data_IF_672144019846
#
_entry.id   IF_672144019846
#
_cell.length_a   1.000
_cell.length_b   1.000
_cell.length_c   1.000
_cell.angle_alpha   90.00
_cell.angle_beta   90.00
_cell.angle_gamma   90.00
#
_symmetry.space_group_name_H-M   'P 1'
#
loop_
_entity.id
_entity.type
_entity.pdbx_description
1 polymer ?
#
# COMPACT_ATOMS: atom_id res chain seq x y z
N UNK A 1 0.44 41.22 -24.84
CA UNK A 1 -0.25 40.46 -25.84
C UNK A 1 -0.39 39.01 -25.26
N UNK A 2 0.53 38.57 -24.64
CA UNK A 2 0.61 36.98 -24.09
C UNK A 2 -0.42 36.26 -23.73
N UNK A 3 -1.05 37.53 -22.08
CA UNK A 3 -2.05 36.90 -21.01
C UNK A 3 -3.13 36.73 -21.12
N UNK A 4 -3.46 37.32 -22.09
CA UNK A 4 -5.09 36.94 -22.68
C UNK A 4 -5.55 35.89 -23.71
N UNK A 5 -4.50 34.95 -24.05
CA UNK A 5 -4.33 33.93 -25.00
C UNK A 5 -4.39 32.28 -23.91
N UNK A 6 -3.43 32.75 -22.82
CA UNK A 6 -3.74 32.01 -22.34
C UNK A 6 -4.67 32.00 -21.21
N UNK A 7 -5.26 32.98 -20.65
CA UNK A 7 -6.82 33.17 -20.28
C UNK A 7 -7.53 32.52 -20.65
N UNK A 8 -7.54 32.40 -22.28
CA UNK A 8 -8.83 31.90 -23.66
C UNK A 8 -8.80 30.26 -23.43
N UNK A 9 -7.67 30.50 -23.61
CA UNK A 9 -7.26 28.28 -22.74
C UNK A 9 -7.45 27.34 -21.81
N UNK A 10 -7.22 28.84 -20.80
CA UNK A 10 -7.93 27.84 -19.67
C UNK A 10 -9.51 27.93 -19.23
N UNK A 11 -10.26 28.91 -20.04
CA UNK A 11 -11.67 29.14 -20.59
C UNK A 11 -11.83 27.74 -20.88
N UNK A 12 -11.70 27.70 -22.08
CA UNK A 12 -11.88 26.86 -23.16
C UNK A 12 -11.66 24.93 -22.46
N UNK A 13 -10.33 24.88 -21.69
CA UNK A 13 -10.14 23.54 -20.99
C UNK A 13 -11.36 23.28 -19.85
N UNK A 14 -11.79 24.63 -19.40
CA UNK A 14 -12.50 24.46 -18.36
C UNK A 14 -14.37 23.98 -18.84
N UNK A 15 -14.71 24.83 -19.92
CA UNK A 15 -15.70 24.69 -20.75
C UNK A 15 -16.13 23.00 -21.16
N UNK A 16 -14.61 22.25 -21.44
CA UNK A 16 -14.61 21.60 -21.88
C UNK A 16 -15.17 20.00 -20.99
N UNK A 17 -14.42 20.50 -19.79
CA UNK A 17 -14.27 19.18 -18.78
C UNK A 17 -15.35 19.43 -18.18
N UNK A 18 -16.23 20.82 -18.12
CA UNK A 18 -17.51 20.89 -17.59
C UNK A 18 -18.54 19.97 -18.26
N UNK A 19 -18.65 20.18 -19.23
CA UNK A 19 -19.02 19.93 -20.77
C UNK A 19 -19.06 17.99 -20.56
N UNK A 20 -17.86 17.62 -20.31
CA UNK A 20 -17.57 15.89 -20.28
C UNK A 20 -18.45 15.30 -19.16
N UNK A 21 -18.27 16.15 -17.84
CA UNK A 21 -18.79 16.10 -16.27
C UNK A 21 -20.30 15.99 -17.03
N UNK A 22 -20.81 16.76 -17.27
CA UNK A 22 -22.68 16.64 -17.43
C UNK A 22 -22.91 15.90 -17.92
N UNK A 23 -21.91 15.57 -19.65
CA UNK A 23 -22.67 14.71 -20.65
C UNK A 23 -22.25 12.86 -19.99
N UNK A 24 -21.09 12.81 -19.04
CA UNK A 24 -20.85 11.71 -18.01
C UNK A 24 -21.98 11.67 -17.56
N UNK A 25 -22.38 12.40 -16.39
CA UNK A 25 -23.12 11.78 -15.51
C UNK A 25 -24.68 12.16 -16.09
N UNK A 26 -25.09 12.87 -16.77
CA UNK A 26 -26.81 12.58 -17.54
C UNK A 26 -26.70 10.81 -18.24
N UNK A 27 -25.41 10.24 -18.47
CA UNK A 27 -25.67 9.32 -19.08
C UNK A 27 -25.28 8.25 -18.17
N UNK A 28 -24.91 8.21 -17.07
CA UNK A 28 -23.94 7.16 -16.17
C UNK A 28 -24.32 7.50 -14.38
N UNK A 29 -24.54 8.73 -14.52
CA UNK A 29 -24.79 9.08 -13.06
C UNK A 29 -26.23 8.40 -11.87
N UNK A 30 -27.06 7.51 -12.55
CA UNK A 30 -27.75 6.53 -12.54
C UNK A 30 -27.27 5.17 -12.10
N UNK A 31 -26.45 5.30 -13.03
CA UNK A 31 -25.52 3.44 -12.70
C UNK A 31 -24.46 3.62 -11.48
N UNK A 32 -23.76 4.69 -11.35
CA UNK A 32 -22.89 5.06 -10.57
C UNK A 32 -23.08 6.67 -9.59
N UNK A 33 -23.72 6.35 -8.55
CA UNK A 33 -24.38 7.49 -7.91
C UNK A 33 -23.17 7.48 -7.05
N UNK A 34 -23.04 9.03 -7.12
CA UNK A 34 -21.61 9.62 -6.53
C UNK A 34 -21.41 9.66 -4.73
N UNK A 35 -22.98 9.45 -4.05
CA UNK A 35 -23.31 9.34 -2.82
C UNK A 35 -24.00 7.84 -2.80
N UNK A 36 -23.20 6.89 -1.93
CA UNK A 36 -24.27 5.63 -1.69
C UNK A 36 -25.25 6.58 -1.04
N UNK A 37 -26.47 5.24 -1.22
CA UNK A 37 -27.77 5.95 -1.06
C UNK A 37 -27.32 5.96 0.73
N UNK A 38 -28.30 7.05 1.21
CA UNK A 38 -28.37 6.96 2.95
C UNK A 38 -28.54 5.83 3.14
N UNK A 39 -28.07 5.02 3.54
CA UNK A 39 -28.40 3.66 4.40
C UNK A 39 -28.16 4.46 5.66
N UNK A 40 -29.12 5.39 6.12
CA UNK A 40 -29.83 5.89 7.67
C UNK A 40 -29.11 4.55 8.89
N UNK A 41 -27.74 4.99 9.17
CA UNK A 41 -27.20 4.12 10.02
C UNK A 41 -27.87 3.28 10.26
N UNK A 42 -27.61 1.60 9.41
CA UNK A 42 -28.37 0.64 9.76
C UNK A 42 -27.31 -0.07 10.91
N UNK A 43 -27.49 -0.22 12.34
CA UNK A 43 -26.37 -0.81 12.80
C UNK A 43 -25.97 -2.43 12.91
N UNK A 44 -25.87 -2.64 11.12
CA UNK A 44 -25.76 -3.82 10.86
C UNK A 44 -24.41 -4.51 11.77
N UNK A 45 -23.92 -4.89 12.17
CA UNK A 45 -23.03 -5.36 12.71
C UNK A 45 -22.12 -6.03 11.67
N UNK A 46 -20.70 -5.28 11.19
CA UNK A 46 -20.33 -5.84 10.27
C UNK A 46 -19.40 -6.90 10.68
N UNK A 47 -20.06 -7.96 10.75
CA UNK A 47 -19.32 -9.24 10.45
C UNK A 47 -18.25 -9.63 10.24
N UNK A 48 -16.70 -9.38 10.59
CA UNK A 48 -15.60 -9.70 9.78
C UNK A 48 -15.46 -10.79 9.91
N UNK A 49 -14.73 -11.33 8.66
CA UNK A 49 -14.56 -12.74 8.54
C UNK A 49 -13.66 -13.33 8.97
N UNK A 50 -13.92 -14.17 10.26
CA UNK A 50 -12.87 -15.00 11.29
C UNK A 50 -11.74 -15.24 10.54
N UNK A 51 -10.38 -14.92 11.00
CA UNK A 51 -9.05 -15.74 10.39
C UNK A 51 -8.74 -16.79 11.39
N UNK A 52 -8.90 -17.48 10.54
CA UNK A 52 -8.49 -18.88 11.10
C UNK A 52 -6.92 -19.41 10.99
N UNK A 53 -6.47 -19.32 12.29
CA UNK A 53 -5.10 -19.33 11.85
C UNK A 53 -5.14 -21.05 12.35
N UNK A 54 -4.07 -21.93 11.00
CA UNK A 54 -3.79 -23.16 11.36
C UNK A 54 -3.30 -23.44 13.09
N UNK A 55 -3.78 -24.41 13.81
CA UNK A 55 -3.30 -24.93 15.12
C UNK A 55 -2.21 -25.91 14.45
N UNK A 56 -0.92 -24.84 14.89
CA UNK A 56 0.44 -25.84 14.80
C UNK A 56 0.00 -26.71 16.11
N UNK A 57 0.56 -28.33 15.58
CA UNK A 57 0.28 -29.19 16.53
C UNK A 57 1.85 -29.22 17.17
N UNK A 58 2.32 -28.37 18.37
CA UNK A 58 3.36 -28.97 18.87
C UNK A 58 3.34 -30.10 19.49
N UNK A 59 3.93 -31.30 18.66
CA UNK A 59 5.01 -32.15 19.47
C UNK A 59 6.04 -32.54 19.21
N UNK A 60 6.53 -31.82 20.47
CA UNK A 60 7.83 -32.44 21.33
C UNK A 60 9.28 -33.44 20.69
N UNK A 61 9.98 -32.13 20.22
CA UNK A 61 11.65 -32.86 20.74
C UNK A 61 11.85 -34.05 19.49
N UNK A 62 13.42 -33.71 18.94
CA UNK A 62 14.75 -33.76 19.63
C UNK A 62 15.81 -33.02 18.40
N UNK A 63 16.58 -33.28 19.16
CA UNK A 63 18.01 -32.65 18.85
C UNK A 63 19.27 -32.78 17.95
N UNK A 64 19.93 -32.15 17.04
CA UNK A 64 21.14 -32.67 16.89
C UNK A 64 21.81 -33.10 15.70
N UNK A 65 22.20 -32.65 14.88
CA UNK A 65 23.09 -32.88 13.52
C UNK A 65 23.68 -31.76 12.52
N UNK A 66 24.03 -31.21 12.27
CA UNK A 66 24.38 -30.43 11.13
C UNK A 66 26.12 -31.18 10.84
N UNK A 67 26.90 -31.28 9.46
CA UNK A 67 27.06 -30.31 9.14
C UNK A 67 27.26 -31.34 7.38
N UNK A 68 27.40 -30.21 6.28
CA UNK A 68 28.54 -29.62 5.71
C UNK A 68 27.66 -28.82 4.29
N UNK A 69 29.03 -27.89 3.95
CA UNK A 69 29.00 -27.02 2.92
C UNK A 69 29.13 -27.52 1.83
N UNK A 70 28.40 -27.25 0.26
CA UNK A 70 28.62 -26.98 -1.32
C UNK A 70 28.61 -25.76 -2.11
N UNK A 71 29.37 -25.05 -2.67
CA UNK A 71 29.26 -24.22 -3.19
C UNK A 71 29.01 -24.33 -4.74
N UNK A 72 27.94 -23.38 -5.11
CA UNK A 72 27.84 -23.50 -6.77
C UNK A 72 27.37 -22.65 -7.33
N UNK A 73 28.22 -21.43 -7.56
CA UNK A 73 27.74 -20.36 -8.79
C UNK A 73 27.33 -20.42 -10.19
N UNK A 74 25.96 -19.92 -10.83
CA UNK A 74 25.72 -19.60 -11.61
C UNK A 74 25.72 -20.26 -13.37
N UNK A 75 24.97 -19.71 -14.29
CA UNK A 75 23.99 -18.67 -14.88
C UNK A 75 23.34 -19.39 -15.57
N UNK A 76 22.44 -17.83 -15.97
CA UNK A 76 21.56 -17.00 -16.83
C UNK A 76 20.22 -17.50 -17.12
N UNK A 77 19.53 -16.70 -17.45
CA UNK A 77 18.47 -15.37 -18.23
C UNK A 77 16.99 -16.42 -18.79
N UNK A 78 15.61 -15.65 -18.27
CA UNK A 78 15.12 -15.38 -19.21
C UNK A 78 14.20 -16.62 -19.59
N UNK A 79 13.03 -16.54 -19.16
CA UNK A 79 11.39 -16.77 -19.91
C UNK A 79 10.34 -15.87 -19.52
N UNK A 80 10.01 -15.30 -20.11
CA UNK A 80 8.52 -14.42 -19.87
C UNK A 80 7.53 -15.18 -19.97
N UNK A 81 7.05 -15.54 -19.22
CA UNK A 81 5.70 -16.27 -18.81
C UNK A 81 4.68 -15.57 -17.20
N UNK A 82 3.68 -15.43 -18.18
CA UNK A 82 2.21 -14.52 -17.57
C UNK A 82 1.77 -15.70 -16.68
N UNK A 83 2.15 -16.15 -15.79
CA UNK A 83 1.84 -17.05 -14.68
C UNK A 83 0.90 -16.02 -13.86
N UNK A 84 0.04 -16.24 -13.30
CA UNK A 84 -1.24 -15.67 -12.27
C UNK A 84 0.31 -15.58 -11.31
N UNK A 85 0.90 -14.98 -10.68
CA UNK A 85 1.92 -15.04 -9.60
C UNK A 85 1.24 -14.92 -8.50
N UNK A 86 1.20 -15.25 -7.59
CA UNK A 86 0.47 -14.94 -6.24
C UNK A 86 1.20 -13.46 -6.12
N UNK A 87 -0.20 -12.37 -5.58
CA UNK A 87 0.55 -11.17 -5.19
C UNK A 87 1.79 -10.94 -4.49
N UNK A 88 2.55 -10.78 -5.01
CA UNK A 88 3.92 -10.55 -3.99
C UNK A 88 3.64 -9.41 -3.10
N UNK A 89 4.19 -10.22 -1.79
CA UNK A 89 4.44 -9.52 -0.62
C UNK A 89 4.60 -7.82 -1.17
N UNK A 90 3.69 -7.00 -0.43
CA UNK A 90 3.67 -5.84 -0.59
C UNK A 90 5.05 -4.94 -0.31
N UNK A 91 5.78 -5.75 1.17
CA UNK A 91 7.22 -5.17 1.34
C UNK A 91 7.99 -6.31 1.24
N UNK A 92 9.64 -5.60 1.11
CA UNK A 92 10.68 -6.73 1.25
C UNK A 92 10.73 -7.52 2.22
N UNK A 93 11.48 -8.15 2.64
CA UNK A 93 11.47 -9.14 3.39
C UNK A 93 12.68 -8.22 4.08
N UNK A 94 13.19 -7.84 5.66
CA UNK A 94 13.50 -7.09 6.12
C UNK A 94 15.22 -8.05 6.25
N UNK A 95 16.36 -7.27 6.35
CA UNK A 95 17.70 -8.28 6.92
C UNK A 95 17.77 -8.73 8.00
N UNK A 96 18.20 -9.85 8.27
CA UNK A 96 18.24 -10.60 8.94
C UNK A 96 19.11 -10.31 10.34
N UNK A 97 19.59 -9.03 9.99
CA UNK A 97 19.74 -7.95 11.73
C UNK A 97 18.53 -7.40 12.03
N UNK A 98 17.72 -6.45 11.09
CA UNK A 98 16.98 -5.91 11.77
C UNK A 98 15.88 -6.87 12.13
N UNK A 99 15.41 -8.39 11.57
CA UNK A 99 14.99 -8.95 12.08
C UNK A 99 15.31 -9.49 13.38
N UNK A 100 16.19 -9.69 13.73
CA UNK A 100 16.57 -9.90 15.28
C UNK A 100 16.39 -8.98 16.25
N UNK A 101 16.11 -7.71 15.71
CA UNK A 101 15.56 -6.49 16.81
C UNK A 101 14.63 -6.99 17.43
N UNK A 102 13.15 -7.51 16.41
CA UNK A 102 12.18 -8.00 17.29
C UNK A 102 12.33 -8.76 18.62
N UNK A 103 13.29 -9.60 18.49
CA UNK A 103 13.42 -10.02 19.43
C UNK A 103 14.49 -9.63 20.53
N UNK A 104 14.96 -8.50 20.23
CA UNK A 104 15.49 -8.04 21.31
C UNK A 104 15.43 -7.45 22.89
N UNK A 105 15.18 -7.38 23.52
CA UNK A 105 14.69 -6.95 24.74
C UNK A 105 13.07 -6.61 24.69
N UNK A 106 12.65 -5.81 25.73
CA UNK A 106 11.20 -5.58 25.43
C UNK A 106 10.60 -4.25 25.15
N UNK A 107 9.73 -4.20 24.15
CA UNK A 107 9.13 -2.93 23.54
C UNK A 107 8.99 -1.75 24.73
N UNK A 108 8.51 -2.02 26.02
CA UNK A 108 8.42 -1.28 26.53
C UNK A 108 9.72 -0.02 26.92
N UNK A 109 10.66 -0.69 27.07
CA UNK A 109 11.85 -0.06 27.00
C UNK A 109 12.56 0.53 25.96
N UNK A 110 11.74 0.85 24.99
CA UNK A 110 12.13 1.09 23.81
C UNK A 110 13.29 0.63 22.91
N UNK A 111 12.90 -0.98 23.36
CA UNK A 111 13.60 -1.89 22.41
C UNK A 111 12.60 -2.48 21.69
N UNK A 112 13.36 -3.96 21.12
CA UNK A 112 12.14 -4.90 20.59
C UNK A 112 11.88 -4.33 19.17
N UNK A 113 10.29 -4.65 19.52
CA UNK A 113 9.78 -3.80 18.05
C UNK A 113 9.59 -2.53 17.88
N UNK A 114 9.84 -1.80 18.88
CA UNK A 114 10.09 -0.21 18.52
C UNK A 114 11.11 0.18 17.42
N UNK A 115 12.73 -0.22 18.30
CA UNK A 115 13.90 -0.36 17.02
C UNK A 115 13.45 -0.80 15.77
N UNK A 116 13.00 -2.14 15.72
CA UNK A 116 12.74 -2.27 14.41
C UNK A 116 12.02 -1.53 13.88
N UNK A 117 10.81 -0.77 13.93
CA UNK A 117 10.18 0.24 13.22
C UNK A 117 10.80 1.16 13.21
N UNK A 118 11.31 2.13 13.92
CA UNK A 118 12.48 2.65 13.84
C UNK A 118 13.34 2.68 12.66
N UNK A 119 14.49 1.40 12.90
CA UNK A 119 14.77 1.19 11.95
C UNK A 119 14.84 1.08 10.51
N UNK A 120 13.49 0.23 10.17
CA UNK A 120 12.62 0.10 8.63
C UNK A 120 12.52 1.35 8.50
N UNK A 121 11.54 2.33 9.18
CA UNK A 121 11.37 3.64 8.86
C UNK A 121 12.50 4.77 8.26
N UNK A 122 13.82 4.61 8.61
CA UNK A 122 14.88 5.15 8.34
C UNK A 122 15.26 4.46 6.39
N UNK A 123 14.75 3.47 6.16
CA UNK A 123 15.24 2.77 4.76
C UNK A 123 14.48 3.61 3.76
N UNK A 124 14.37 3.87 2.99
CA UNK A 124 14.06 4.75 1.75
C UNK A 124 13.08 3.70 1.02
N UNK A 125 11.91 4.13 0.69
CA UNK A 125 10.91 3.19 0.19
C UNK A 125 11.55 2.36 -0.82
N UNK A 126 11.97 2.76 -1.75
CA UNK A 126 12.38 1.55 -2.96
C UNK A 126 13.09 0.58 -2.17
N UNK A 127 13.44 0.71 -1.66
CA UNK A 127 14.54 -0.53 -0.83
C UNK A 127 13.66 -1.10 -0.06
N UNK A 128 12.08 -0.47 0.45
CA UNK A 128 11.01 -0.72 1.00
C UNK A 128 9.86 -2.13 0.70
N UNK A 129 9.53 -1.13 -0.59
CA UNK A 129 8.50 -2.18 -1.51
C UNK A 129 9.41 -2.46 -3.00
N UNK A 130 8.44 -3.52 -3.15
CA UNK A 130 8.96 -4.09 -4.59
C UNK A 130 8.17 -2.92 -5.87
N UNK A 131 7.28 -2.82 -5.54
CA UNK A 131 6.83 -1.56 -6.54
C UNK A 131 7.54 -0.13 -6.21
N UNK A 132 7.47 0.42 -7.44
CA UNK A 132 7.92 1.79 -7.37
C UNK A 132 7.25 2.52 -6.96
N UNK A 133 7.43 4.09 -5.66
CA UNK A 133 6.54 4.85 -5.36
C UNK A 133 5.94 5.53 -6.52
N UNK A 134 4.66 5.36 -6.53
CA UNK A 134 3.65 6.21 -7.58
C UNK A 134 3.92 7.89 -6.80
N UNK A 135 3.67 8.94 -7.65
CA UNK A 135 3.03 9.90 -7.69
C UNK A 135 1.94 9.78 -6.42
N UNK A 136 0.89 9.18 -6.52
CA UNK A 136 0.26 9.53 -5.82
C UNK A 136 0.34 9.27 -4.15
N UNK A 137 1.53 9.05 -3.82
CA UNK A 137 1.50 8.84 -2.58
C UNK A 137 2.29 10.26 -2.22
N UNK A 138 2.75 11.11 -3.14
CA UNK A 138 2.81 12.48 -3.03
C UNK A 138 1.55 13.06 -2.42
N UNK A 139 1.10 13.05 -3.32
CA UNK A 139 -0.82 13.41 -3.28
C UNK A 139 -1.61 12.59 -1.84
N UNK A 140 -1.39 12.91 -0.91
CA UNK A 140 -1.71 11.93 0.67
C UNK A 140 -3.09 12.37 1.01
N UNK A 141 -3.71 12.16 2.10
CA UNK A 141 -5.26 12.25 2.46
C UNK A 141 -4.83 13.63 2.94
N UNK A 142 -4.95 15.15 2.23
CA UNK A 142 -5.14 16.11 2.75
C UNK A 142 -6.82 16.55 2.43
N UNK A 143 -7.59 15.59 3.29
CA UNK A 143 -8.90 15.81 3.47
C UNK A 143 -8.83 16.83 4.76
N UNK A 144 -9.11 18.25 4.77
CA UNK A 144 -9.61 19.51 5.50
C UNK A 144 -8.01 20.23 6.14
N UNK A 145 -8.09 21.53 5.51
CA UNK A 145 -7.67 22.81 5.70
C UNK A 145 -8.65 23.60 4.38
N UNK A 146 -9.52 23.57 4.15
CA UNK A 146 -10.07 24.43 3.92
C UNK A 146 -11.39 25.39 4.75
N UNK A 147 -10.27 25.97 5.45
CA UNK A 147 -10.87 26.93 6.45
C UNK A 147 -11.27 28.31 5.56
N UNK A 148 -12.84 28.48 5.43
CA UNK A 148 -13.40 29.81 5.01
C UNK A 148 -12.21 31.15 5.32
N UNK A 149 -12.11 32.13 4.72
CA UNK A 149 -11.72 33.06 5.04
C UNK A 149 -13.25 34.03 4.94
N UNK A 150 -13.24 34.54 6.62
CA UNK A 150 -14.17 35.81 6.60
C UNK A 150 -14.53 36.54 5.97
#
# INVERSE_FOLDING_TARGET
MHRHQEQDSWRELINKEVFCRISWKAKYGRKYPQRPPDHGISRQKCLLPDIYFPKEDSSSGNREGAPQKEDRQEPAEEKVGLSLQEPLPEMRVPTPETTQLLYKGFSHEGKGRQQYLKERMMKSPEEKFWYPVLSSWEYGWRLGKQGSPL
#
